data_IF_783698556292
#
_entry.id   IF_783698556292
#
_cell.length_a   1.000
_cell.length_b   1.000
_cell.length_c   1.000
_cell.angle_alpha   90.00
_cell.angle_beta   90.00
_cell.angle_gamma   90.00
#
_symmetry.space_group_name_H-M   'P 1'
#
loop_
_entity.id
_entity.type
_entity.pdbx_description
1 polymer ?
#
# COMPACT_ATOMS: atom_id res chain seq x y z
N UNK A 1 25.81 -43.65 -10.23
CA UNK A 1 25.16 -43.02 -11.81
C UNK A 1 25.00 -41.83 -10.98
N UNK A 2 25.60 -40.40 -11.24
CA UNK A 2 25.38 -39.39 -10.85
C UNK A 2 24.45 -38.35 -12.12
N UNK A 3 22.59 -38.17 -11.53
CA UNK A 3 22.20 -37.53 -12.38
C UNK A 3 22.83 -36.45 -13.00
N UNK A 4 22.97 -36.22 -14.12
CA UNK A 4 23.55 -35.11 -14.86
C UNK A 4 22.35 -34.02 -14.32
N UNK A 5 22.63 -33.34 -13.65
CA UNK A 5 21.31 -31.90 -13.92
C UNK A 5 21.22 -31.94 -14.97
N UNK A 6 20.32 -31.44 -15.73
CA UNK A 6 19.68 -30.67 -16.89
C UNK A 6 19.86 -29.38 -17.16
N UNK A 7 20.51 -28.66 -18.32
CA UNK A 7 20.80 -27.51 -17.90
C UNK A 7 19.90 -26.77 -17.45
N UNK A 8 20.60 -25.96 -15.81
CA UNK A 8 19.95 -24.76 -15.38
C UNK A 8 18.99 -24.57 -15.94
N UNK A 9 17.60 -23.88 -16.13
CA UNK A 9 16.92 -22.87 -17.25
C UNK A 9 17.48 -21.98 -16.66
N UNK A 10 18.31 -21.20 -16.79
CA UNK A 10 18.74 -19.34 -16.83
C UNK A 10 17.46 -18.88 -16.88
N UNK A 11 16.56 -19.12 -17.75
CA UNK A 11 15.33 -17.83 -17.56
C UNK A 11 15.05 -17.76 -16.66
N UNK A 12 14.69 -18.70 -15.65
CA UNK A 12 13.77 -18.97 -14.31
C UNK A 12 14.30 -18.08 -13.50
N UNK A 13 15.92 -17.79 -13.32
CA UNK A 13 16.40 -17.09 -12.24
C UNK A 13 16.36 -15.45 -12.62
N UNK A 14 16.16 -15.29 -13.52
CA UNK A 14 15.93 -13.74 -14.22
C UNK A 14 14.62 -13.56 -13.51
N UNK A 15 13.57 -14.26 -13.52
CA UNK A 15 12.26 -14.18 -13.17
C UNK A 15 12.36 -13.39 -12.01
N UNK A 16 12.99 -14.06 -10.90
CA UNK A 16 13.34 -13.40 -9.16
C UNK A 16 13.44 -12.57 -9.03
N UNK A 17 14.18 -11.19 -10.25
CA UNK A 17 14.00 -9.97 -9.93
C UNK A 17 12.88 -9.37 -9.84
N UNK A 18 11.37 -10.25 -10.57
CA UNK A 18 9.75 -9.70 -10.70
C UNK A 18 9.13 -9.95 -9.75
N UNK A 19 9.54 -10.91 -9.02
CA UNK A 19 8.83 -11.70 -7.79
C UNK A 19 8.11 -10.84 -6.80
N UNK A 20 7.47 -10.80 -6.38
CA UNK A 20 6.86 -9.90 -4.72
C UNK A 20 7.49 -10.79 -3.70
N UNK A 21 8.18 -9.75 -2.63
CA UNK A 21 9.09 -10.74 -1.04
C UNK A 21 8.27 -12.02 -0.87
N UNK A 22 7.25 -12.18 -0.32
CA UNK A 22 6.66 -13.67 -0.38
C UNK A 22 6.59 -14.27 -1.16
N UNK A 23 6.98 -14.12 -2.80
CA UNK A 23 7.21 -15.36 -3.64
C UNK A 23 8.85 -15.16 -3.83
N UNK A 24 9.44 -14.51 -3.30
CA UNK A 24 10.74 -14.81 -3.38
C UNK A 24 11.14 -15.73 -2.31
N UNK A 25 10.81 -15.59 -0.64
CA UNK A 25 10.88 -16.20 0.20
C UNK A 25 10.08 -17.85 0.44
N UNK A 26 9.14 -17.82 -0.82
CA UNK A 26 8.55 -19.14 -1.04
C UNK A 26 9.74 -19.93 -1.81
N UNK A 27 10.28 -19.59 -3.10
CA UNK A 27 11.40 -20.24 -4.15
C UNK A 27 12.31 -20.55 -3.42
N UNK A 28 12.87 -19.43 -2.43
CA UNK A 28 13.98 -19.87 -1.61
C UNK A 28 13.93 -21.11 -0.83
N UNK A 29 12.59 -21.85 -0.55
CA UNK A 29 12.75 -22.75 0.16
C UNK A 29 12.41 -24.00 -0.43
N UNK A 30 12.11 -23.91 -1.90
CA UNK A 30 12.38 -25.15 -2.93
C UNK A 30 13.52 -26.24 -3.28
N UNK A 31 14.68 -25.16 -3.41
CA UNK A 31 15.76 -26.16 -3.56
C UNK A 31 17.39 -25.16 -3.12
N UNK A 32 18.49 -25.57 -3.00
CA UNK A 32 19.27 -25.35 -2.44
C UNK A 32 19.81 -24.37 -3.63
N UNK A 33 19.78 -24.41 -5.08
CA UNK A 33 19.87 -23.88 -6.33
C UNK A 33 19.24 -22.33 -6.03
N UNK A 34 18.14 -22.45 -5.96
CA UNK A 34 17.59 -20.98 -5.65
C UNK A 34 17.73 -20.37 -4.78
N UNK A 35 17.86 -20.99 -3.34
CA UNK A 35 18.30 -20.36 -2.01
C UNK A 35 19.65 -19.35 -1.97
N UNK A 36 20.61 -20.12 -2.97
CA UNK A 36 21.70 -19.29 -3.14
C UNK A 36 21.62 -18.60 -4.26
N UNK A 37 21.27 -18.80 -5.37
CA UNK A 37 21.00 -17.61 -5.97
C UNK A 37 20.56 -16.26 -5.87
N UNK A 38 18.96 -16.85 -4.92
CA UNK A 38 18.61 -15.44 -4.40
C UNK A 38 19.22 -14.96 -3.38
N UNK A 39 20.28 -15.51 -2.38
CA UNK A 39 20.50 -15.17 -1.33
C UNK A 39 21.79 -14.23 -2.05
N UNK A 40 22.40 -14.51 -3.07
CA UNK A 40 23.93 -13.77 -3.93
C UNK A 40 23.67 -12.95 -4.77
N UNK A 41 22.48 -12.80 -5.54
CA UNK A 41 21.54 -11.75 -6.18
C UNK A 41 21.27 -10.57 -5.62
N UNK A 42 22.37 -9.56 -5.35
CA UNK A 42 21.85 -8.05 -5.06
C UNK A 42 20.89 -7.28 -5.53
N UNK A 43 19.90 -7.82 -6.77
CA UNK A 43 20.08 -7.00 -7.19
C UNK A 43 17.82 -7.15 -6.87
N UNK A 44 17.96 -8.09 -6.87
CA UNK A 44 16.47 -8.48 -5.97
C UNK A 44 16.27 -7.82 -4.72
N UNK A 45 17.01 -7.33 -4.03
CA UNK A 45 16.97 -6.65 -2.86
C UNK A 45 17.01 -5.28 -2.69
N UNK A 46 17.53 -4.47 -4.00
CA UNK A 46 17.04 -3.29 -3.93
C UNK A 46 16.02 -2.76 -3.89
N UNK A 47 14.84 -3.71 -4.20
CA UNK A 47 13.39 -2.74 -3.70
C UNK A 47 12.20 -3.55 -2.44
N UNK A 48 12.93 -3.54 -1.39
CA UNK A 48 12.56 -4.42 -0.12
C UNK A 48 11.18 -3.74 -0.25
N UNK A 49 10.13 -4.30 -0.22
CA UNK A 49 8.68 -3.98 -0.22
C UNK A 49 7.76 -5.32 0.87
N UNK A 50 7.27 -5.09 2.57
CA UNK A 50 6.77 -5.71 3.13
C UNK A 50 5.16 -5.35 3.12
N UNK A 51 4.50 -6.07 2.53
CA UNK A 51 3.17 -5.99 2.90
C UNK A 51 2.08 -7.49 3.61
N UNK A 52 1.25 -7.24 3.57
CA UNK A 52 0.05 -8.17 4.31
C UNK A 52 0.28 -9.57 3.68
N UNK A 53 0.51 -10.92 3.72
CA UNK A 53 0.35 -10.90 5.36
C UNK A 53 1.62 -11.14 5.98
N UNK A 54 2.96 -10.50 5.31
CA UNK A 54 4.00 -10.63 6.05
C UNK A 54 4.53 -9.57 7.18
N UNK A 55 4.14 -8.31 6.66
CA UNK A 55 3.89 -7.11 7.64
C UNK A 55 3.55 -7.62 9.40
N UNK A 56 2.49 -8.28 9.56
CA UNK A 56 2.14 -8.61 11.03
C UNK A 56 3.19 -9.18 11.65
N UNK A 57 4.33 -10.01 10.77
CA UNK A 57 5.35 -10.70 11.39
C UNK A 57 6.49 -10.19 11.61
N UNK A 58 6.88 -9.30 10.79
CA UNK A 58 8.35 -8.18 10.62
C UNK A 58 8.56 -7.66 12.04
N UNK A 59 9.46 -8.22 12.44
CA UNK A 59 9.80 -7.18 13.65
C UNK A 59 11.78 -7.10 13.19
N UNK A 60 11.64 -5.91 13.55
CA UNK A 60 13.42 -5.11 13.70
C UNK A 60 14.56 -6.05 13.16
N UNK A 61 14.52 -6.96 14.12
CA UNK A 61 15.75 -7.85 13.33
C UNK A 61 15.53 -8.44 12.04
N UNK A 62 13.99 -8.88 12.04
CA UNK A 62 13.87 -9.58 10.21
C UNK A 62 14.20 -8.73 9.24
N UNK A 63 13.39 -7.46 9.93
CA UNK A 63 13.83 -6.61 8.66
C UNK A 63 15.44 -6.02 8.68
N UNK A 64 16.35 -5.87 9.51
CA UNK A 64 17.81 -6.26 9.38
C UNK A 64 18.04 -7.37 9.23
N UNK A 65 17.92 -8.02 8.94
CA UNK A 65 18.17 -9.62 8.35
C UNK A 65 17.68 -9.65 6.90
N UNK A 66 17.00 -8.86 6.80
CA UNK A 66 16.44 -8.86 5.02
C UNK A 66 17.19 -7.93 4.14
N UNK A 67 17.40 -6.74 4.55
CA UNK A 67 17.52 -5.47 4.24
C UNK A 67 19.14 -5.75 4.03
N UNK A 68 20.02 -5.98 4.88
CA UNK A 68 21.30 -6.56 5.04
C UNK A 68 22.32 -7.15 3.35
N UNK A 69 20.80 -7.92 3.05
CA UNK A 69 21.20 -8.80 1.68
C UNK A 69 20.74 -7.66 0.65
N UNK A 70 20.86 -6.24 0.50
CA UNK A 70 21.38 -4.98 -0.37
C UNK A 70 22.60 -4.81 0.00
N UNK A 71 23.57 -4.95 0.65
CA UNK A 71 24.54 -4.97 1.10
C UNK A 71 24.74 -3.59 1.28
N UNK A 72 24.09 -2.42 1.43
CA UNK A 72 23.60 -1.00 1.09
C UNK A 72 23.35 0.03 0.43
N UNK A 73 23.29 -1.29 -0.54
CA UNK A 73 22.42 -0.95 -1.82
C UNK A 73 21.31 -0.55 -2.13
N UNK A 74 20.12 -0.63 -0.91
CA UNK A 74 18.51 -0.75 -1.02
C UNK A 74 18.46 0.48 -1.63
N UNK A 75 17.17 0.83 -2.73
CA UNK A 75 16.76 2.11 -3.08
C UNK A 75 15.67 2.39 -2.65
N UNK A 76 15.00 1.17 -2.58
CA UNK A 76 13.41 1.04 -2.32
C UNK A 76 12.79 0.44 -0.94
N UNK A 77 12.77 1.45 0.14
CA UNK A 77 12.18 0.39 1.35
C UNK A 77 10.52 0.75 1.57
N UNK A 78 10.23 0.03 1.50
CA UNK A 78 8.59 0.07 1.55
C UNK A 78 7.71 -1.06 2.82
N UNK A 79 7.51 -0.25 4.03
CA UNK A 79 6.89 -1.19 5.33
C UNK A 79 5.22 -0.72 5.48
N UNK A 80 4.48 -1.59 4.54
CA UNK A 80 2.70 -1.30 4.65
C UNK A 80 2.32 -1.87 5.71
N UNK A 81 1.84 -1.26 6.20
CA UNK A 81 0.99 -1.49 7.60
C UNK A 81 1.79 -2.67 8.46
N UNK A 82 3.00 -2.36 8.73
CA UNK A 82 4.37 -3.02 10.17
C UNK A 82 4.38 -2.39 11.01
N UNK A 83 3.13 -2.88 11.90
CA UNK A 83 2.98 -1.99 13.03
C UNK A 83 4.01 -3.10 14.34
N UNK A 84 4.97 -4.02 13.96
CA UNK A 84 6.00 -4.18 15.15
C UNK A 84 7.37 -3.58 14.74
N UNK A 85 7.75 -2.43 14.08
CA UNK A 85 8.71 -1.63 13.31
C UNK A 85 8.79 -0.70 14.47
N UNK A 86 10.04 -0.65 14.91
CA UNK A 86 10.22 0.60 15.85
C UNK A 86 11.36 1.80 15.10
N UNK A 87 11.51 3.10 16.06
CA UNK A 87 12.18 3.70 15.27
C UNK A 87 13.66 3.38 15.27
N UNK A 88 13.90 2.87 16.10
CA UNK A 88 15.71 2.25 16.12
C UNK A 88 15.79 1.49 15.40
N UNK A 89 14.91 0.09 14.78
CA UNK A 89 14.91 -0.39 13.98
C UNK A 89 14.56 0.17 12.59
N UNK A 90 14.12 1.05 11.79
CA UNK A 90 13.37 1.75 10.82
C UNK A 90 15.11 2.64 10.77
N UNK A 91 16.04 3.29 11.88
CA UNK A 91 17.05 3.91 11.85
C UNK A 91 18.63 3.14 11.80
N UNK A 92 18.72 2.00 11.98
CA UNK A 92 19.20 0.88 11.74
C UNK A 92 19.33 0.44 10.08
N UNK A 93 18.39 0.78 9.70
CA UNK A 93 17.68 -0.10 8.38
C UNK A 93 18.56 1.26 7.29
N UNK A 94 18.18 2.60 7.41
CA UNK A 94 18.74 3.56 7.20
C UNK A 94 20.00 4.00 7.33
N UNK A 95 20.57 3.37 8.11
CA UNK A 95 22.03 3.60 8.50
C UNK A 95 22.85 3.30 7.79
N UNK A 96 22.78 2.02 7.65
CA UNK A 96 22.97 0.95 6.75
C UNK A 96 22.75 1.02 5.04
N UNK A 97 22.15 1.33 4.57
CA UNK A 97 21.71 1.55 3.33
C UNK A 97 21.61 3.07 3.18
N UNK A 98 23.01 3.78 2.40
CA UNK A 98 23.24 5.26 1.74
C UNK A 98 22.55 5.72 1.15
N UNK A 99 21.94 4.60 -0.31
CA UNK A 99 21.72 4.68 -1.48
C UNK A 99 20.28 4.29 -1.29
N UNK A 100 19.56 4.17 0.18
CA UNK A 100 18.01 4.91 -0.18
C UNK A 100 17.39 5.75 -0.78
N UNK A 101 16.69 6.04 -1.17
CA UNK A 101 15.73 7.27 -2.29
C UNK A 101 13.95 6.85 -1.44
N UNK A 102 13.61 5.73 -1.23
CA UNK A 102 11.97 6.03 -1.53
C UNK A 102 12.10 5.33 0.36
N UNK A 103 11.41 5.99 0.82
CA UNK A 103 11.13 5.25 2.30
C UNK A 103 9.83 5.23 2.33
N UNK A 104 8.93 3.94 2.07
CA UNK A 104 7.39 3.97 2.21
C UNK A 104 7.01 3.28 3.78
N UNK A 105 6.54 4.06 4.79
CA UNK A 105 6.06 3.51 6.00
C UNK A 105 4.82 3.79 6.60
N UNK A 106 3.55 3.78 5.43
CA UNK A 106 2.19 4.18 5.61
C UNK A 106 1.69 2.89 6.89
N UNK A 107 1.00 3.38 7.79
CA UNK A 107 0.40 2.75 8.69
C UNK A 107 0.94 2.03 9.79
N UNK A 108 2.95 2.27 9.76
CA UNK A 108 3.47 1.65 10.70
C UNK A 108 3.72 2.45 12.36
N UNK A 109 2.20 1.92 12.75
CA UNK A 109 2.02 2.45 13.88
C UNK A 109 3.05 2.27 15.35
N UNK A 110 4.03 1.45 15.34
CA UNK A 110 5.16 1.63 16.37
C UNK A 110 6.52 2.56 15.99
N UNK A 111 5.89 3.14 15.02
CA UNK A 111 6.75 4.76 14.67
C UNK A 111 6.41 5.72 15.12
N UNK A 112 7.26 6.72 15.55
CA UNK A 112 6.95 8.09 15.95
C UNK A 112 7.41 9.09 15.29
N UNK A 113 6.36 10.28 14.84
CA UNK A 113 6.81 11.29 14.29
C UNK A 113 8.61 11.79 14.45
N UNK A 114 9.38 11.45 15.36
CA UNK A 114 10.20 11.50 15.61
C UNK A 114 11.13 10.88 15.23
N UNK A 115 11.06 9.32 15.40
CA UNK A 115 11.87 8.51 14.18
C UNK A 115 11.66 8.49 13.18
N UNK A 116 10.55 9.27 12.24
CA UNK A 116 10.56 9.54 11.17
C UNK A 116 11.62 10.23 11.10
N UNK A 117 11.30 11.53 11.44
CA UNK A 117 11.78 12.68 11.19
C UNK A 117 13.94 12.48 10.86
N UNK A 118 13.95 12.12 12.25
CA UNK A 118 15.41 11.01 12.55
C UNK A 118 15.98 10.35 11.44
N UNK A 119 15.10 9.58 10.42
CA UNK A 119 15.40 8.72 9.51
C UNK A 119 15.09 9.34 8.13
N UNK A 120 14.19 10.48 8.46
CA UNK A 120 14.71 11.22 7.09
C UNK A 120 15.54 12.38 7.12
N UNK A 121 16.28 13.24 8.06
CA UNK A 121 17.61 13.68 8.08
C UNK A 121 18.93 12.95 7.93
N UNK A 122 18.70 11.61 8.46
CA UNK A 122 19.79 10.57 8.18
C UNK A 122 19.95 9.93 6.95
N UNK A 123 19.01 10.49 6.29
CA UNK A 123 18.67 9.99 4.88
C UNK A 123 19.41 11.44 3.71
N UNK A 124 19.02 12.23 4.01
CA UNK A 124 19.36 13.70 3.38
C UNK A 124 20.53 13.91 4.23
N UNK A 125 21.30 13.94 4.99
CA UNK A 125 22.66 13.47 5.33
C UNK A 125 23.66 13.21 4.39
N UNK A 126 23.02 11.98 3.83
CA UNK A 126 24.09 11.00 3.32
C UNK A 126 24.10 11.13 2.01
N UNK A 127 22.80 11.14 1.05
CA UNK A 127 23.01 11.60 -0.13
C UNK A 127 22.16 12.35 -0.65
N UNK A 128 22.52 12.93 -2.01
CA UNK A 128 22.20 14.32 -2.73
C UNK A 128 21.55 13.94 -3.49
N UNK A 129 20.73 12.70 -3.79
CA UNK A 129 19.56 12.13 -4.16
C UNK A 129 18.43 12.71 -3.88
N UNK A 130 16.85 13.12 -4.76
CA UNK A 130 16.17 13.17 -4.07
C UNK A 130 15.10 12.45 -3.63
N UNK A 131 14.26 12.39 -2.25
CA UNK A 131 14.40 11.33 -1.30
C UNK A 131 12.69 11.49 -1.43
N UNK A 132 11.64 10.82 -1.60
CA UNK A 132 10.24 10.07 -1.72
C UNK A 132 10.24 9.60 -0.47
N UNK A 133 9.48 10.17 0.54
CA UNK A 133 8.95 9.83 1.68
C UNK A 133 7.34 9.35 2.06
N UNK A 134 6.80 8.22 2.78
CA UNK A 134 5.47 8.07 2.14
C UNK A 134 4.91 7.68 3.65
N UNK A 135 4.47 8.59 4.60
CA UNK A 135 4.11 8.24 6.07
C UNK A 135 2.90 8.68 6.75
N UNK A 136 1.57 8.35 5.62
CA UNK A 136 0.46 8.82 5.93
C UNK A 136 -0.07 7.29 7.10
N UNK A 137 -0.75 7.60 7.79
CA UNK A 137 -1.36 6.93 8.82
C UNK A 137 0.00 6.53 9.91
N UNK A 138 1.39 7.39 10.29
CA UNK A 138 1.69 7.42 11.51
C UNK A 138 0.78 8.59 12.23
N UNK A 139 1.07 8.01 13.75
CA UNK A 139 0.18 8.42 14.76
C UNK A 139 1.03 9.51 14.77
N UNK A 140 0.05 10.75 15.48
CA UNK A 140 0.65 12.12 15.87
C UNK A 140 1.41 12.93 15.64
N UNK A 141 1.28 12.67 13.96
CA UNK A 141 1.76 13.75 13.01
C UNK A 141 0.98 15.01 12.95
N UNK A 142 1.82 15.75 13.64
CA UNK A 142 0.96 17.80 13.43
C UNK A 142 2.06 18.53 12.35
N UNK A 143 1.38 19.58 12.50
CA UNK A 143 1.85 20.54 11.50
C UNK A 143 3.71 20.50 11.31
N UNK A 144 3.85 20.88 12.80
CA UNK A 144 5.76 21.18 12.88
C UNK A 144 6.34 20.01 12.38
N UNK A 145 6.09 18.69 12.78
CA UNK A 145 6.33 17.83 11.89
C UNK A 145 6.83 17.69 10.63
N UNK A 146 5.49 18.06 10.17
CA UNK A 146 5.33 18.08 8.69
C UNK A 146 6.24 19.08 8.25
N UNK A 147 6.32 20.30 8.85
CA UNK A 147 7.89 21.66 8.39
C UNK A 147 8.79 20.82 8.43
N UNK A 148 9.40 20.39 9.46
CA UNK A 148 10.54 19.77 9.64
C UNK A 148 10.57 18.42 8.38
N UNK A 149 10.14 17.89 8.50
CA UNK A 149 10.22 16.56 7.50
C UNK A 149 10.14 17.94 6.04
N UNK A 150 9.93 18.75 5.78
CA UNK A 150 9.63 19.41 4.62
C UNK A 150 11.09 20.20 3.96
N UNK A 151 11.59 20.52 5.20
CA UNK A 151 13.13 20.95 5.76
C UNK A 151 14.06 20.30 4.56
N UNK A 152 14.10 19.27 5.14
CA UNK A 152 14.42 17.93 4.62
C UNK A 152 15.08 17.80 3.31
N UNK A 153 13.58 17.53 2.50
CA UNK A 153 13.23 17.51 1.32
C UNK A 153 13.18 18.17 0.25
N UNK A 154 14.01 17.89 -0.68
CA UNK A 154 14.40 18.83 -1.88
C UNK A 154 13.30 19.21 -2.68
N UNK A 155 12.42 20.32 -2.47
CA UNK A 155 11.37 21.29 -2.83
C UNK A 155 11.51 21.48 -4.22
N UNK A 156 11.02 20.32 -4.91
CA UNK A 156 10.49 20.48 -6.43
C UNK A 156 8.67 21.51 -6.34
N UNK A 157 9.03 22.22 -6.17
CA UNK A 157 7.52 23.12 -6.14
C UNK A 157 6.55 23.02 -7.06
N UNK A 158 6.65 22.73 -7.96
CA UNK A 158 5.68 22.03 -9.62
C UNK A 158 5.32 20.53 -8.99
N UNK A 159 5.24 19.88 -8.15
CA UNK A 159 4.46 18.70 -7.50
C UNK A 159 3.40 18.97 -6.47
N UNK A 160 3.91 20.19 -5.97
CA UNK A 160 2.47 20.75 -4.91
C UNK A 160 1.21 20.84 -5.22
N UNK A 161 1.16 20.90 -7.17
CA UNK A 161 0.03 21.33 -8.15
C UNK A 161 -0.96 20.06 -8.29
N UNK A 162 -0.35 18.85 -8.65
CA UNK A 162 -1.05 17.65 -8.37
C UNK A 162 -2.59 17.10 -7.99
N UNK A 163 -3.29 16.91 -8.91
CA UNK A 163 -4.61 16.32 -7.96
C UNK A 163 -4.04 15.12 -7.31
N UNK A 164 -4.48 14.98 -6.19
CA UNK A 164 -5.11 13.74 -5.85
C UNK A 164 -6.46 13.36 -5.95
N UNK A 165 -6.46 12.01 -5.94
CA UNK A 165 -7.92 11.42 -7.08
C UNK A 165 -8.02 10.21 -5.54
N UNK A 166 -9.23 10.59 -4.87
CA UNK A 166 -9.70 9.10 -3.88
C UNK A 166 -9.75 7.94 -4.22
N UNK A 167 -10.20 7.83 -5.42
CA UNK A 167 -10.32 6.19 -5.89
C UNK A 167 -9.23 5.46 -6.80
N UNK A 168 -8.32 6.34 -6.63
CA UNK A 168 -6.60 5.98 -7.39
C UNK A 168 -6.27 5.64 -5.78
N UNK A 169 -6.10 5.94 -5.02
CA UNK A 169 -5.02 5.47 -3.83
C UNK A 169 -5.24 4.79 -2.64
N UNK A 170 -7.08 4.10 -2.65
CA UNK A 170 -7.34 3.41 -1.75
C UNK A 170 -6.94 2.08 -2.18
N UNK A 171 -6.21 0.91 -3.01
CA UNK A 171 -6.01 0.01 -2.94
C UNK A 171 -4.70 0.83 -2.49
N UNK A 172 -4.26 -0.02 -1.22
CA UNK A 172 -3.34 -0.04 -0.67
C UNK A 172 -1.88 -0.49 -0.65
N UNK A 173 -1.77 -1.30 -2.10
CA UNK A 173 -0.71 -1.73 -3.16
C UNK A 173 0.71 -0.76 -3.26
N UNK A 174 1.80 -0.90 -3.21
CA UNK A 174 3.17 -0.54 -3.46
C UNK A 174 2.70 0.26 -4.57
N UNK A 175 2.13 -0.29 -5.68
CA UNK A 175 1.62 0.32 -7.14
C UNK A 175 1.20 1.92 -7.00
N UNK A 176 0.27 2.11 -5.70
CA UNK A 176 -0.17 3.70 -6.14
C UNK A 176 0.03 4.60 -5.25
N UNK A 177 1.48 3.99 -4.17
CA UNK A 177 2.33 4.88 -3.86
C UNK A 177 3.42 5.33 -4.61
N UNK A 178 3.67 4.55 -5.36
CA UNK A 178 4.98 4.55 -6.30
C UNK A 178 4.47 5.88 -7.60
N UNK A 179 3.53 5.58 -8.07
CA UNK A 179 2.63 6.39 -8.83
C UNK A 179 2.30 7.57 -8.34
N UNK A 180 2.43 7.91 -7.49
CA UNK A 180 2.77 9.33 -6.10
C UNK A 180 3.75 9.79 -6.68
N UNK A 181 4.18 10.64 -7.63
CA UNK A 181 5.37 11.43 -7.16
C UNK A 181 5.77 12.21 -6.66
N UNK A 182 4.95 12.84 -5.84
CA UNK A 182 4.98 13.70 -4.66
C UNK A 182 6.11 13.56 -3.62
N UNK A 183 6.80 14.14 -3.28
CA UNK A 183 7.96 13.79 -1.95
C UNK A 183 7.41 13.21 -0.37
N UNK A 184 6.16 13.73 -0.22
CA UNK A 184 5.52 13.44 1.22
C UNK A 184 4.36 12.94 0.73
N UNK A 185 3.61 12.12 0.90
CA UNK A 185 2.12 12.09 0.97
C UNK A 185 1.39 12.59 1.53
N UNK A 186 1.35 12.99 2.79
CA UNK A 186 0.47 14.05 3.60
C UNK A 186 0.84 15.42 3.27
N UNK A 187 -0.44 16.19 3.93
CA UNK A 187 -0.82 17.39 3.67
C UNK A 187 -1.67 17.90 4.76
N UNK A 188 -1.73 19.52 4.98
CA UNK A 188 -3.00 19.73 5.86
C UNK A 188 -4.39 19.83 5.57
N UNK A 189 -4.84 18.88 6.25
CA UNK A 189 -6.07 19.09 5.93
C UNK A 189 -7.14 20.18 5.92
N UNK A 190 -7.44 20.86 5.14
CA UNK A 190 -8.12 22.60 5.21
C UNK A 190 -9.53 22.50 5.52
N UNK A 191 -10.14 21.03 6.09
CA UNK A 191 -11.00 21.10 6.89
C UNK A 191 -11.17 20.64 8.56
N UNK A 192 -10.12 19.99 8.74
CA UNK A 192 -10.16 19.51 10.32
C UNK A 192 -8.15 20.04 10.63
N UNK A 193 -7.47 20.67 9.91
CA UNK A 193 -6.11 20.85 10.24
C UNK A 193 -5.11 20.11 10.45
N UNK A 194 -5.57 18.72 10.68
CA UNK A 194 -5.07 17.64 10.65
C UNK A 194 -3.92 17.61 9.98
N UNK A 195 -2.40 16.66 9.81
CA UNK A 195 -1.35 16.58 8.83
C UNK A 195 -2.23 14.71 8.12
N UNK A 196 -2.74 14.58 6.80
CA UNK A 196 -3.22 13.69 6.33
C UNK A 196 -3.40 13.44 4.94
N UNK A 197 -3.57 12.34 4.27
CA UNK A 197 -3.80 12.78 2.92
C UNK A 197 -5.06 13.28 2.58
N UNK A 198 -4.38 13.94 1.86
CA UNK A 198 -5.46 15.18 1.14
C UNK A 198 -5.91 14.45 -0.32
N UNK A 199 -7.39 15.13 -0.23
CA UNK A 199 -8.20 14.23 -2.08
C UNK A 199 -8.68 15.51 -2.35
N UNK A 200 -8.54 15.21 -3.71
CA UNK A 200 -9.35 16.59 -4.89
C UNK A 200 -10.94 15.60 -5.59
N UNK A 201 -11.69 16.16 -5.35
CA UNK A 201 -12.87 16.16 -6.22
C UNK A 201 -12.78 15.78 -7.62
N UNK A 202 -13.10 14.90 -8.24
CA UNK A 202 -12.79 14.50 -9.38
C UNK A 202 -14.26 15.77 -10.70
N UNK A 203 -15.48 16.08 -9.82
CA UNK A 203 -16.07 16.82 -10.52
C UNK A 203 -15.74 18.24 -9.94
N UNK A 204 -15.83 18.52 -9.00
CA UNK A 204 -15.83 19.99 -8.00
C UNK A 204 -14.23 20.48 -7.79
N UNK A 205 -14.22 21.79 -7.71
CA UNK A 205 -12.76 22.20 -7.76
C UNK A 205 -12.33 22.64 -6.30
N UNK A 206 -13.63 22.65 -5.73
CA UNK A 206 -13.31 23.19 -4.40
C UNK A 206 -13.33 21.93 -2.79
N UNK A 207 -13.96 20.98 -3.40
CA UNK A 207 -14.32 19.89 -2.89
C UNK A 207 -12.53 19.31 -2.27
N UNK A 208 -11.75 19.44 -1.82
CA UNK A 208 -10.57 19.55 -1.23
C UNK A 208 -10.55 18.74 0.60
N UNK A 209 -10.12 18.25 0.52
CA UNK A 209 -10.36 17.36 1.95
C UNK A 209 -9.42 15.87 2.34
N UNK A 210 -9.73 15.66 3.69
CA UNK A 210 -8.97 14.27 4.29
C UNK A 210 -10.42 13.30 4.20
N UNK A 211 -9.64 11.92 3.92
CA UNK A 211 -11.07 10.79 3.67
C UNK A 211 -12.13 10.38 4.75
N UNK A 212 -11.85 11.51 6.24
CA UNK A 212 -12.65 11.23 7.33
C UNK A 212 -13.53 13.24 7.33
N UNK A 213 -12.69 13.92 6.89
CA UNK A 213 -14.18 15.14 6.08
C UNK A 213 -14.53 15.23 5.21
N UNK A 214 -14.66 14.43 4.45
CA UNK A 214 -15.60 14.38 3.13
C UNK A 214 -15.15 12.86 2.61
N UNK A 215 -16.59 12.23 2.64
CA UNK A 215 -16.91 11.05 2.35
C UNK A 215 -16.94 11.09 1.00
N UNK A 216 -16.34 9.82 -0.01
CA UNK A 216 -16.12 10.06 -0.95
C UNK A 216 -16.76 8.74 -1.72
N UNK A 217 -16.83 8.19 -2.82
CA UNK A 217 -17.81 7.23 -3.99
C UNK A 217 -16.35 6.70 -3.90
N UNK A 218 -16.21 5.35 -3.39
CA UNK A 218 -15.01 3.94 -4.00
C UNK A 218 -14.67 4.30 -5.28
N UNK A 219 -15.50 3.84 -6.29
CA UNK A 219 -15.90 3.97 -7.20
C UNK A 219 -15.07 4.81 -8.02
N UNK A 220 -15.77 6.42 -8.43
CA UNK A 220 -15.75 7.23 -8.98
C UNK A 220 -14.66 8.17 -8.30
N UNK A 221 -14.41 8.34 -6.99
CA UNK A 221 -14.16 9.30 -5.87
C UNK A 221 -14.86 10.99 -6.08
N UNK A 222 -16.06 11.20 -6.03
CA UNK A 222 -17.01 11.71 -6.38
C UNK A 222 -17.08 12.57 -4.58
N UNK A 223 -17.30 13.64 -4.08
CA UNK A 223 -17.70 13.74 -2.94
C UNK A 223 -19.22 13.11 -2.74
N UNK A 224 -19.31 12.98 -1.39
CA UNK A 224 -20.64 12.66 -0.94
C UNK A 224 -21.24 13.72 0.15
N UNK A 225 -22.56 13.98 0.10
CA UNK A 225 -23.01 14.29 1.33
C UNK A 225 -23.92 14.11 2.28
N UNK A 226 -23.22 13.85 3.47
CA UNK A 226 -24.15 13.32 4.41
C UNK A 226 -25.54 13.88 5.04
N UNK A 227 -26.22 14.64 3.68
CA UNK A 227 -26.98 15.36 4.12
C UNK A 227 -28.21 14.60 2.71
N UNK A 228 -27.70 14.10 1.81
CA UNK A 228 -28.62 12.95 1.10
C UNK A 228 -28.34 11.80 0.80
N UNK A 229 -28.90 11.36 2.06
CA UNK A 229 -28.84 9.53 2.30
C UNK A 229 -29.09 8.90 0.81
N UNK A 230 -30.13 9.33 -0.01
CA UNK A 230 -31.03 8.89 -0.77
C UNK A 230 -29.65 8.56 -2.32
N UNK A 231 -28.66 9.48 -2.20
CA UNK A 231 -28.05 9.95 -3.43
C UNK A 231 -26.36 9.04 -2.95
N UNK A 232 -26.65 8.22 -2.19
CA UNK A 232 -25.58 7.33 -1.54
C UNK A 232 -26.31 5.76 -1.51
N UNK A 233 -25.25 4.75 -1.64
CA UNK A 233 -25.06 3.38 -1.13
C UNK A 233 -24.21 2.46 -0.98
N UNK A 234 -24.50 1.92 -0.25
CA UNK A 234 -23.40 0.93 0.43
C UNK A 234 -23.08 -0.84 -0.78
N UNK A 235 -21.54 -1.16 -0.23
CA UNK A 235 -21.80 -1.91 -1.27
C UNK A 235 -20.90 -3.20 -0.09
N UNK A 236 -21.39 -4.99 -0.63
CA UNK A 236 -21.26 -5.69 0.36
C UNK A 236 -19.77 -5.50 1.26
N UNK A 237 -19.29 -4.96 0.81
CA UNK A 237 -17.24 -4.74 1.69
C UNK A 237 -17.73 -3.48 2.55
N UNK A 238 -19.15 -3.20 2.89
CA UNK A 238 -19.76 -1.77 3.46
C UNK A 238 -19.27 -0.06 2.58
N UNK A 239 -18.78 -0.69 1.91
CA UNK A 239 -17.80 0.59 1.17
C UNK A 239 -18.86 1.42 0.38
N UNK A 240 -18.98 2.63 1.03
CA UNK A 240 -19.74 3.76 0.30
C UNK A 240 -19.47 4.25 -1.40
N UNK A 241 -20.92 4.18 -1.59
CA UNK A 241 -20.87 4.38 -3.32
C UNK A 241 -21.83 5.22 -3.61
N UNK A 242 -21.53 6.53 -4.57
CA UNK A 242 -22.67 7.31 -4.92
C UNK A 242 -23.75 6.28 -5.82
N UNK A 243 -25.22 6.68 -5.38
CA UNK A 243 -26.50 6.24 -6.38
C UNK A 243 -25.90 5.89 -7.97
N UNK A 244 -24.99 6.65 -8.74
CA UNK A 244 -24.70 6.50 -9.97
C UNK A 244 -23.87 5.26 -10.52
N UNK A 245 -22.55 5.18 -9.36
CA UNK A 245 -22.02 4.14 -9.48
C UNK A 245 -22.63 2.36 -8.74
N UNK A 246 -23.63 2.62 -7.80
CA UNK A 246 -24.39 1.85 -7.47
C UNK A 246 -25.44 1.51 -8.04
N UNK A 247 -25.68 2.02 -9.05
CA UNK A 247 -26.63 1.62 -10.19
C UNK A 247 -26.26 0.23 -11.09
N UNK A 248 -24.59 1.04 -11.29
CA UNK A 248 -24.14 0.52 -12.54
C UNK A 248 -22.89 -0.70 -12.00
N UNK A 249 -22.82 -1.25 -10.58
CA UNK A 249 -21.88 -2.00 -9.82
C UNK A 249 -23.10 -3.32 -10.32
N UNK A 250 -22.35 -4.71 -10.22
CA UNK A 250 -23.02 -5.66 -10.41
C UNK A 250 -23.26 -6.31 -8.86
N UNK A 251 -24.45 -6.77 -8.89
CA UNK A 251 -25.17 -7.17 -7.06
C UNK A 251 -25.31 -8.47 -6.72
N UNK A 252 -25.61 -8.67 -5.88
CA UNK A 252 -25.80 -10.03 -5.48
C UNK A 252 -27.63 -10.54 -5.76
N UNK A 253 -27.93 -11.22 -5.98
CA UNK A 253 -29.18 -11.74 -6.49
C UNK A 253 -30.02 -11.70 -5.03
N UNK A 254 -29.16 -11.95 -4.27
CA UNK A 254 -30.22 -12.16 -2.67
C UNK A 254 -30.28 -10.54 -1.97
N UNK A 255 -29.35 -10.42 -1.50
CA UNK A 255 -29.51 -9.05 -0.90
C UNK A 255 -29.23 -7.56 -1.52
N UNK A 256 -29.29 -7.74 -2.58
CA UNK A 256 -29.13 -6.61 -3.75
C UNK A 256 -28.17 -5.80 -3.40
N UNK A 257 -26.93 -5.88 -2.74
CA UNK A 257 -25.90 -4.87 -2.68
C UNK A 257 -24.86 -5.44 -3.41
N UNK A 258 -24.59 -4.45 -3.98
CA UNK A 258 -23.15 -4.09 -5.13
C UNK A 258 -22.10 -4.73 -4.55
N UNK A 259 -21.15 -5.11 -5.49
CA UNK A 259 -19.69 -6.12 -4.67
C UNK A 259 -18.54 -4.37 -5.20
N UNK A 260 -18.14 -3.78 -4.24
CA UNK A 260 -17.08 -2.60 -4.82
C UNK A 260 -16.07 -3.67 -5.79
N UNK A 261 -15.48 -2.93 -6.54
CA UNK A 261 -14.19 -3.19 -7.80
C UNK A 261 -12.96 -3.71 -7.23
N UNK A 262 -12.90 -3.34 -5.76
CA UNK A 262 -11.59 -3.89 -4.82
C UNK A 262 -11.88 -5.07 -4.54
N UNK A 263 -12.93 -5.67 -4.15
CA UNK A 263 -13.73 -7.07 -3.27
C UNK A 263 -14.19 -7.98 -4.46
N UNK A 264 -14.84 -7.32 -5.61
CA UNK A 264 -15.15 -8.58 -6.51
C UNK A 264 -14.25 -9.78 -6.77
N UNK A 265 -14.70 -10.80 -6.53
CA UNK A 265 -13.93 -12.16 -6.93
C UNK A 265 -13.96 -12.01 -8.69
N UNK A 266 -12.62 -12.58 -8.72
CA UNK A 266 -11.73 -12.50 -9.82
C UNK A 266 -12.54 -13.30 -10.86
N UNK A 267 -13.54 -13.82 -10.30
CA UNK A 267 -14.44 -14.83 -11.01
C UNK A 267 -16.07 -14.72 -11.27
N UNK A 268 -16.26 -13.29 -11.98
CA UNK A 268 -17.42 -13.36 -12.34
C UNK A 268 -17.41 -13.56 -13.28
N UNK A 269 -17.95 -15.07 -14.45
CA UNK A 269 -18.11 -15.02 -15.27
C UNK A 269 -19.11 -14.97 -15.80
N UNK A 270 -19.63 -13.80 -16.60
CA UNK A 270 -20.93 -13.01 -17.05
C UNK A 270 -21.97 -14.26 -18.01
N UNK A 271 -21.38 -16.07 -18.17
CA UNK A 271 -22.34 -16.40 -19.02
C UNK A 271 -22.75 -17.54 -17.71
N UNK A 272 -22.45 -17.35 -16.26
CA UNK A 272 -23.10 -18.50 -14.94
C UNK A 272 -24.71 -18.31 -15.10
N UNK A 273 -25.35 -18.47 -15.33
CA UNK A 273 -26.81 -18.85 -15.37
C UNK A 273 -27.55 -19.32 -13.89
N UNK A 274 -26.78 -19.43 -12.66
CA UNK A 274 -27.15 -19.34 -11.48
C UNK A 274 -27.40 -17.98 -11.10
N UNK A 275 -26.55 -16.79 -11.53
CA UNK A 275 -26.64 -15.49 -10.95
C UNK A 275 -25.39 -15.40 -9.97
N UNK A 276 -25.31 -14.16 -8.99
CA UNK A 276 -24.20 -13.71 -8.19
C UNK A 276 -24.95 -14.21 -6.79
N UNK A 277 -23.80 -14.64 -6.29
CA UNK A 277 -24.58 -14.59 -4.57
C UNK A 277 -23.00 -14.04 -4.20
N UNK A 278 -23.13 -13.29 -2.81
CA UNK A 278 -22.06 -12.80 -1.90
C UNK A 278 -21.80 -13.95 -0.88
N UNK A 279 -20.73 -13.83 -0.49
CA UNK A 279 -20.27 -14.86 0.24
C UNK A 279 -21.16 -15.10 1.72
N UNK A 280 -21.36 -13.94 2.48
CA UNK A 280 -22.62 -13.36 3.76
C UNK A 280 -23.51 -14.39 3.18
N UNK A 281 -24.12 -14.02 1.65
CA UNK A 281 -25.75 -14.69 1.52
C UNK A 281 -25.41 -16.75 1.17
N UNK A 282 -24.31 -16.82 0.08
CA UNK A 282 -24.26 -17.82 0.22
C UNK A 282 -24.07 -19.05 1.49
N UNK A 283 -23.14 -18.33 2.54
CA UNK A 283 -23.08 -19.30 3.60
C UNK A 283 -24.35 -19.55 4.46
N UNK A 284 -25.42 -18.50 4.34
CA UNK A 284 -26.46 -18.30 4.69
C UNK A 284 -27.38 -19.70 4.08
N UNK A 285 -27.60 -19.57 3.14
CA UNK A 285 -28.19 -20.63 2.12
C UNK A 285 -27.69 -22.13 2.54
N UNK A 286 -26.17 -22.49 2.60
CA UNK A 286 -25.70 -23.61 3.00
C UNK A 286 -26.05 -24.28 4.18
N UNK A 287 -25.84 -22.86 5.45
CA UNK A 287 -26.32 -23.95 6.71
C UNK A 287 -28.20 -23.78 7.08
N UNK A 288 -28.82 -23.14 6.43
CA UNK A 288 -30.61 -22.93 6.17
C UNK A 288 -30.43 -24.58 5.41
N UNK A 289 -29.88 -25.14 4.47
CA UNK A 289 -29.77 -26.25 3.45
C UNK A 289 -29.10 -27.70 4.73
N UNK A 290 -28.84 -27.73 5.73
CA UNK A 290 -28.02 -28.42 6.79
C UNK A 290 -29.00 -28.72 8.08
N UNK A 291 -30.35 -27.45 8.09
CA UNK A 291 -31.05 -27.93 8.73
C UNK A 291 -32.49 -28.54 8.60
N UNK A 292 -32.50 -28.61 7.39
CA UNK A 292 -33.66 -30.07 6.92
C UNK A 292 -33.09 -31.61 6.18
#
# INVERSE_FOLDING_TARGET
MEALAGPQHQALYFVLAYLPLQQLLLVSQVCKSFKDSIRDDVLVWLNLVVENPLSVRLTDQILMNISSKAHGRLRTLALLNCVKITDEGLLNVVNSNPLLTKLYVPACTGLTPEGVIKAVETLSGKSTAFISVKINGIYNINKEHLVILQSYLTTDNTIKSKRRFYHKYRSSSLCSLDKDVRTIDVEICPKCIEVKLVFHCPKETECIGCFQCIPRCEVCGRCISDQDEDDQGETICNDTVCLDCWLCLPKCNHCNKPFCPRHAPHKLDPLDSQGFLCEVCHTKSLTEQLLE
#
